data_IF_063555660558
#
_entry.id   IF_063555660558
#
_cell.length_a   1.000
_cell.length_b   1.000
_cell.length_c   1.000
_cell.angle_alpha   90.00
_cell.angle_beta   90.00
_cell.angle_gamma   90.00
#
_symmetry.space_group_name_H-M   'P 1'
#
loop_
_entity.id
_entity.type
_entity.pdbx_description
1 polymer ?
#
# COMPACT_ATOMS: atom_id res chain seq x y z
N UNK A 1 20.37 -27.17 -0.34
CA UNK A 1 18.93 -27.19 0.99
C UNK A 1 17.99 -25.44 0.42
N UNK A 2 17.13 -26.09 -0.79
CA UNK A 2 15.95 -25.31 -0.58
C UNK A 2 15.28 -24.93 1.00
N UNK A 3 15.64 -24.61 1.78
CA UNK A 3 14.49 -24.27 2.87
C UNK A 3 13.10 -23.70 2.39
N UNK A 4 12.05 -24.83 2.30
CA UNK A 4 10.56 -24.25 2.07
C UNK A 4 10.09 -22.50 2.14
N UNK A 5 9.57 -22.75 0.55
CA UNK A 5 8.98 -21.68 -0.07
C UNK A 5 7.77 -21.04 0.46
N UNK A 6 8.11 -21.02 2.57
CA UNK A 6 7.29 -20.01 3.19
C UNK A 6 7.22 -18.69 3.03
N UNK A 7 6.02 -18.05 2.21
CA UNK A 7 6.56 -16.56 1.78
C UNK A 7 6.12 -16.19 3.48
N UNK A 8 6.89 -15.81 4.74
CA UNK A 8 6.56 -15.58 5.81
C UNK A 8 7.56 -13.84 6.16
N UNK A 9 7.42 -13.37 5.13
CA UNK A 9 7.86 -11.79 5.31
C UNK A 9 6.70 -10.66 4.61
N UNK A 10 7.24 -9.78 4.60
CA UNK A 10 6.58 -8.87 4.02
C UNK A 10 6.92 -8.53 2.84
N UNK A 11 6.24 -8.79 1.68
CA UNK A 11 6.00 -8.50 0.00
C UNK A 11 5.90 -7.01 -0.57
N UNK A 12 6.69 -6.51 -1.45
CA UNK A 12 6.30 -5.08 -1.85
C UNK A 12 6.14 -5.66 -3.18
N UNK A 13 5.00 -5.29 -3.90
CA UNK A 13 5.05 -5.39 -5.29
C UNK A 13 5.22 -3.83 -6.15
N UNK A 14 6.37 -4.19 -7.24
CA UNK A 14 6.83 -2.64 -7.92
C UNK A 14 6.03 -2.98 -9.23
N UNK A 15 5.70 -1.86 -9.85
CA UNK A 15 5.10 -1.26 -11.38
C UNK A 15 6.64 -1.09 -12.30
N UNK A 16 6.30 -1.56 -13.48
CA UNK A 16 7.44 -1.48 -14.80
C UNK A 16 8.30 -0.31 -14.60
N UNK A 17 7.77 1.00 -13.73
CA UNK A 17 8.60 2.13 -13.68
C UNK A 17 9.59 1.84 -12.08
N UNK A 18 9.25 1.10 -11.39
CA UNK A 18 9.94 0.73 -10.19
C UNK A 18 9.27 1.32 -8.95
N UNK A 19 7.93 1.99 -8.92
CA UNK A 19 7.14 2.37 -8.05
C UNK A 19 6.02 1.46 -7.38
N UNK A 20 6.44 1.63 -5.64
CA UNK A 20 5.57 0.59 -4.88
C UNK A 20 4.16 0.62 -5.19
N UNK A 21 3.43 -0.65 -5.93
CA UNK A 21 2.00 -0.65 -6.29
C UNK A 21 1.60 -1.23 -5.32
N UNK A 22 1.68 -2.24 -3.93
CA UNK A 22 1.25 -2.96 -3.55
C UNK A 22 2.51 -3.43 -2.12
N UNK A 23 1.80 -3.52 -0.78
CA UNK A 23 3.00 -4.34 0.20
C UNK A 23 1.75 -5.03 0.64
N UNK A 24 2.26 -6.24 0.55
CA UNK A 24 1.39 -7.48 1.42
C UNK A 24 2.02 -8.07 2.06
N UNK A 25 1.58 -8.84 3.12
CA UNK A 25 2.20 -9.17 4.13
C UNK A 25 1.83 -11.15 4.33
N UNK A 26 2.75 -12.24 4.51
CA UNK A 26 2.43 -13.41 4.47
C UNK A 26 3.30 -14.04 5.46
N UNK A 27 2.76 -15.29 6.24
CA UNK A 27 2.74 -15.88 7.60
C UNK A 27 2.54 -17.09 6.88
N UNK A 28 3.54 -18.51 6.94
CA UNK A 28 2.82 -19.53 6.69
C UNK A 28 2.82 -19.69 5.68
N UNK A 29 3.38 -18.99 4.50
CA UNK A 29 2.22 -19.31 3.36
C UNK A 29 0.84 -18.52 3.04
N UNK A 30 -0.16 -17.78 4.26
CA UNK A 30 -1.44 -17.14 4.13
C UNK A 30 -1.25 -15.80 4.24
N UNK A 31 -1.91 -15.44 3.50
CA UNK A 31 -1.96 -13.72 3.53
C UNK A 31 -2.27 -13.20 5.31
N UNK A 32 -1.25 -12.74 5.84
CA UNK A 32 -1.81 -12.60 7.25
C UNK A 32 -0.94 -10.86 7.25
N UNK A 33 -1.79 -10.04 7.96
CA UNK A 33 -0.93 -8.50 8.24
C UNK A 33 -1.84 -7.43 7.01
N UNK A 34 -1.35 -6.47 7.33
CA UNK A 34 -2.07 -5.30 6.36
C UNK A 34 -1.19 -5.24 5.19
N UNK A 35 -2.25 -5.06 3.91
CA UNK A 35 -1.86 -5.32 2.81
C UNK A 35 -2.52 -3.49 2.08
N UNK A 36 -1.59 -2.88 1.39
CA UNK A 36 -1.59 -1.81 0.97
C UNK A 36 -1.87 -1.22 -0.53
N UNK A 37 -2.57 -0.97 -0.75
CA UNK A 37 -2.50 -0.89 -2.28
C UNK A 37 -2.12 0.46 -2.90
N UNK A 38 -0.95 1.12 -3.52
CA UNK A 38 -1.03 1.90 -3.86
C UNK A 38 -0.99 2.55 -5.49
N UNK A 39 -1.17 3.85 -5.90
CA UNK A 39 -1.77 4.20 -7.00
C UNK A 39 -0.36 4.61 -7.63
N UNK A 40 -0.21 4.70 -8.89
CA UNK A 40 0.96 5.19 -9.76
C UNK A 40 1.61 6.11 -9.15
N UNK A 41 0.75 7.53 -8.87
CA UNK A 41 1.31 8.45 -7.93
C UNK A 41 1.63 8.00 -6.82
N UNK A 42 1.72 6.73 -5.98
CA UNK A 42 2.17 6.61 -5.10
C UNK A 42 1.58 6.38 -3.60
N UNK A 43 0.11 6.84 -3.67
CA UNK A 43 -0.72 7.56 -2.58
C UNK A 43 -1.75 6.30 -2.82
N UNK A 44 -1.55 6.04 -1.34
CA UNK A 44 -2.33 4.69 -0.70
C UNK A 44 -4.24 4.78 -1.02
N UNK A 45 -4.49 3.52 -1.71
CA UNK A 45 -5.99 4.07 -2.34
C UNK A 45 -7.08 2.99 -1.36
N UNK A 46 -5.94 1.76 -1.06
CA UNK A 46 -6.79 0.63 -0.14
C UNK A 46 -5.71 0.22 0.79
N UNK A 47 -6.36 0.02 1.93
CA UNK A 47 -5.54 -0.67 2.99
C UNK A 47 -6.46 -2.30 3.39
N UNK A 48 -6.27 -3.09 3.52
CA UNK A 48 -6.75 -4.31 3.70
C UNK A 48 -6.48 -5.03 4.58
N UNK A 49 -6.96 -5.57 5.99
CA UNK A 49 -6.05 -6.61 6.80
C UNK A 49 -6.92 -7.92 6.31
N UNK A 50 -5.31 -8.95 6.64
CA UNK A 50 -5.66 -10.40 6.27
C UNK A 50 -5.17 -10.81 7.59
N UNK A 51 -6.00 -12.28 8.14
CA UNK A 51 -6.02 -12.71 9.22
C UNK A 51 -5.81 -14.42 8.27
N UNK A 52 -4.94 -14.89 8.75
CA UNK A 52 -4.72 -16.56 8.15
C UNK A 52 -5.08 -16.47 6.92
N UNK A 53 -5.38 -15.86 5.66
CA UNK A 53 -6.04 -15.68 4.52
C UNK A 53 -7.13 -14.99 4.45
N UNK A 54 -7.89 -14.58 5.96
CA UNK A 54 -9.64 -14.34 5.45
C UNK A 54 -9.38 -12.63 5.49
N UNK A 55 -10.05 -11.91 4.88
CA UNK A 55 -9.83 -10.43 4.70
C UNK A 55 -10.90 -9.90 6.18
N UNK A 56 -10.19 -9.31 7.44
CA UNK A 56 -10.57 -8.87 8.44
C UNK A 56 -11.34 -7.61 8.77
N UNK A 57 -10.79 -7.17 7.71
CA UNK A 57 -11.40 -5.37 7.44
C UNK A 57 -10.46 -5.10 6.19
N UNK A 58 -11.25 -3.88 5.27
CA UNK A 58 -10.56 -3.29 4.31
C UNK A 58 -11.00 -2.01 3.93
N UNK A 59 -10.44 -0.96 4.33
CA UNK A 59 -10.52 0.28 3.95
C UNK A 59 -10.24 0.89 2.64
N UNK A 60 -11.19 1.42 2.19
CA UNK A 60 -10.85 2.59 0.46
C UNK A 60 -10.63 3.79 1.47
N UNK A 61 -9.14 4.09 0.51
CA UNK A 61 -8.80 5.49 1.57
C UNK A 61 -8.94 5.88 -0.42
N UNK A 62 -9.12 5.88 -1.59
CA UNK A 62 -9.73 6.46 -2.99
C UNK A 62 -9.78 7.31 -2.47
N UNK A 63 -9.39 8.54 -2.36
CA UNK A 63 -9.34 9.84 -3.35
C UNK A 63 -10.60 11.02 -2.90
N UNK A 64 -11.08 10.73 -1.25
CA UNK A 64 -11.95 11.76 -0.59
C UNK A 64 -11.22 12.73 -0.39
N UNK A 65 -9.99 12.85 0.03
CA UNK A 65 -9.29 13.78 0.31
C UNK A 65 -8.17 14.32 -0.72
N UNK A 66 -9.10 15.02 -1.76
CA UNK A 66 -8.04 16.34 -2.08
C UNK A 66 -8.00 17.07 -0.98
N UNK A 67 -6.89 16.82 -0.34
CA UNK A 67 -6.14 17.51 0.82
C UNK A 67 -5.83 18.89 -0.52
N UNK A 68 -6.40 19.86 -0.19
CA UNK A 68 -6.27 21.20 -1.01
C UNK A 68 -4.88 21.24 -0.94
N UNK A 69 -3.75 21.26 -1.89
CA UNK A 69 -2.32 21.91 -1.72
C UNK A 69 -2.62 23.09 -1.68
N UNK A 70 -2.22 23.83 -0.60
CA UNK A 70 -2.50 25.05 -0.09
C UNK A 70 -2.08 25.82 -1.33
N UNK A 71 -2.50 26.52 -2.31
CA UNK A 71 -2.18 27.12 -2.94
C UNK A 71 -1.01 28.04 -2.90
N UNK A 72 0.12 28.08 -3.68
CA UNK A 72 1.28 28.94 -3.32
C UNK A 72 1.42 30.34 -3.63
N UNK A 73 0.64 31.12 -2.55
CA UNK A 73 0.47 32.16 -2.17
C UNK A 73 2.08 32.74 -2.55
N UNK A 74 2.62 33.02 -4.00
CA UNK A 74 3.44 33.99 -4.09
C UNK A 74 3.73 34.91 -3.13
N UNK A 75 4.23 35.68 -2.17
CA UNK A 75 4.75 36.87 -1.44
C UNK A 75 4.68 37.95 -2.61
N UNK A 76 3.68 38.74 -2.66
CA UNK A 76 3.44 39.59 -3.81
C UNK A 76 4.28 41.03 -3.50
N UNK A 77 5.97 41.32 -3.55
CA UNK A 77 6.67 41.84 -3.04
C UNK A 77 6.37 43.50 -3.42
N UNK A 78 5.54 44.33 -2.57
CA UNK A 78 5.29 45.59 -2.64
C UNK A 78 6.97 46.15 -2.03
#
# INVERSE_FOLDING_TARGET
>A
CYTDGKKDRTWISYNSEGQKTAIANYKDGLKNGKWKIFNSDGSLIYEIEYLAGVIIDHSEISSNQKKELPSKETPNFF
#
